data_IF_557651061049
#
_entry.id   IF_557651061049
#
_cell.length_a   1.000
_cell.length_b   1.000
_cell.length_c   1.000
_cell.angle_alpha   90.00
_cell.angle_beta   90.00
_cell.angle_gamma   90.00
#
_symmetry.space_group_name_H-M   'P 1'
#
loop_
_entity.id
_entity.type
_entity.pdbx_description
1 polymer ?
#
# COMPACT_ATOMS: atom_id res chain seq x y z
N UNK A 1 19.75 21.74 -8.08
CA UNK A 1 18.66 20.21 -7.68
C UNK A 1 18.03 20.50 -6.46
N UNK A 2 17.37 20.34 -6.79
CA UNK A 2 15.78 20.21 -5.74
C UNK A 2 15.70 19.58 -4.92
N UNK A 3 16.21 19.99 -3.41
CA UNK A 3 16.41 19.21 -2.12
C UNK A 3 15.05 18.39 -1.66
N UNK A 4 15.28 16.79 -2.03
CA UNK A 4 14.10 15.90 -1.49
C UNK A 4 13.66 16.41 -0.34
N UNK A 5 12.61 16.53 -0.12
CA UNK A 5 12.26 16.82 1.51
C UNK A 5 12.10 15.68 2.05
N UNK A 6 12.28 15.44 3.34
CA UNK A 6 11.99 13.74 3.75
C UNK A 6 10.65 14.31 4.07
N UNK A 7 9.76 12.84 3.85
CA UNK A 7 8.26 12.50 4.01
C UNK A 7 7.66 13.00 5.69
N UNK A 8 8.72 12.79 6.82
CA UNK A 8 8.57 12.90 8.02
C UNK A 8 8.23 14.58 8.33
N UNK A 9 9.32 15.37 7.16
CA UNK A 9 9.23 17.12 7.46
C UNK A 9 7.39 17.57 6.41
N UNK A 10 6.85 16.48 6.13
CA UNK A 10 5.28 16.93 5.76
C UNK A 10 4.60 16.22 6.21
N UNK A 11 4.34 15.48 7.62
CA UNK A 11 3.91 14.98 8.49
C UNK A 11 4.58 14.49 9.50
N UNK A 12 4.67 15.78 10.31
CA UNK A 12 5.45 15.59 11.37
C UNK A 12 4.88 14.65 12.80
N UNK A 13 3.44 14.84 12.58
CA UNK A 13 2.51 14.06 13.70
C UNK A 13 2.88 12.49 13.15
N UNK A 14 2.94 12.38 11.99
CA UNK A 14 2.50 10.87 11.64
C UNK A 14 3.33 9.80 12.41
N UNK A 15 2.67 8.63 12.71
CA UNK A 15 3.51 7.56 13.21
C UNK A 15 3.69 6.98 12.24
N UNK A 16 4.79 5.77 12.14
CA UNK A 16 5.57 5.01 11.51
C UNK A 16 4.44 3.89 10.21
N UNK A 17 3.64 3.58 11.12
CA UNK A 17 2.35 3.49 10.26
C UNK A 17 1.66 3.36 9.34
N UNK A 18 1.09 4.94 9.87
CA UNK A 18 0.53 6.15 9.14
C UNK A 18 1.38 6.38 7.84
N UNK A 19 2.56 6.67 7.55
CA UNK A 19 3.56 7.01 6.50
C UNK A 19 3.94 6.05 6.04
N UNK A 20 3.88 4.71 6.51
CA UNK A 20 4.53 3.10 5.49
C UNK A 20 2.95 3.55 4.92
N UNK A 21 1.54 3.46 5.39
CA UNK A 21 0.56 3.40 4.69
C UNK A 21 0.35 4.19 3.76
N UNK A 22 0.91 5.41 3.97
CA UNK A 22 0.95 6.71 2.69
C UNK A 22 1.84 5.99 1.75
N UNK A 23 2.54 5.47 2.33
CA UNK A 23 3.85 5.43 0.82
C UNK A 23 2.83 4.04 0.05
N UNK A 24 2.66 2.92 0.54
CA UNK A 24 1.79 2.06 -0.22
C UNK A 24 0.62 2.41 -1.22
N UNK A 25 -0.06 3.61 -0.32
CA UNK A 25 -1.04 3.78 -1.01
C UNK A 25 -0.86 4.75 -2.42
N UNK A 26 0.23 5.27 -2.32
CA UNK A 26 1.22 6.07 -3.51
C UNK A 26 1.55 5.23 -4.29
N UNK A 27 2.07 3.64 -3.97
CA UNK A 27 2.36 2.77 -4.84
C UNK A 27 1.21 2.17 -5.46
N UNK A 28 0.07 2.10 -4.65
CA UNK A 28 -1.03 1.82 -5.19
C UNK A 28 -1.34 2.17 -6.70
N UNK A 29 -2.08 3.72 -6.33
CA UNK A 29 -1.75 4.77 -7.07
C UNK A 29 -1.44 4.79 -8.11
N UNK A 30 0.28 4.93 -8.28
CA UNK A 30 0.62 4.90 -9.41
C UNK A 30 0.66 3.39 -10.39
N UNK A 31 0.90 2.14 -9.53
CA UNK A 31 0.38 1.29 -10.57
C UNK A 31 -1.46 0.90 -10.95
N UNK A 32 -1.79 1.96 -10.55
CA UNK A 32 -3.50 1.91 -11.28
C UNK A 32 -3.44 3.12 -12.26
N UNK A 33 -2.59 3.80 -12.33
CA UNK A 33 -2.85 5.46 -13.25
C UNK A 33 -3.14 4.78 -14.57
N UNK A 34 -2.54 3.91 -14.85
CA UNK A 34 -3.38 3.79 -16.68
C UNK A 34 -4.80 3.14 -16.79
N UNK A 35 -4.82 2.40 -15.69
CA UNK A 35 -6.32 2.07 -15.13
C UNK A 35 -7.37 3.40 -14.70
N UNK A 36 -6.85 4.07 -14.14
CA UNK A 36 -7.33 5.17 -13.62
C UNK A 36 -7.40 6.38 -15.02
N UNK A 37 -6.24 6.67 -15.79
CA UNK A 37 -6.80 7.47 -16.77
C UNK A 37 -7.49 6.96 -18.19
N UNK A 38 -8.01 6.05 -18.28
CA UNK A 38 -8.96 4.87 -19.35
C UNK A 38 -10.41 4.98 -18.65
N UNK A 39 -10.78 5.03 -16.93
CA UNK A 39 -12.22 4.22 -16.40
C UNK A 39 -12.23 5.29 -15.43
N UNK A 40 -11.57 5.92 -14.43
CA UNK A 40 -11.96 6.81 -13.51
C UNK A 40 -11.56 8.64 -13.97
N UNK A 41 -12.90 8.81 -13.18
CA UNK A 41 -12.41 10.84 -13.37
C UNK A 41 -11.62 10.96 -12.39
N UNK A 42 -10.97 11.95 -12.23
CA UNK A 42 -10.34 12.46 -11.08
C UNK A 42 -10.56 12.45 -9.57
N UNK A 43 -12.21 13.21 -9.62
CA UNK A 43 -12.94 13.08 -8.48
C UNK A 43 -13.19 12.01 -7.82
N UNK A 44 -13.22 10.45 -8.79
CA UNK A 44 -13.28 9.27 -8.07
C UNK A 44 -12.04 8.56 -7.82
N UNK A 45 -11.31 9.38 -8.26
CA UNK A 45 -9.71 9.20 -7.66
C UNK A 45 -9.77 10.02 -6.18
N UNK A 46 -10.08 11.68 -6.30
CA UNK A 46 -9.91 11.57 -5.16
C UNK A 46 -10.66 11.39 -4.14
N UNK A 47 -11.66 10.63 -4.29
CA UNK A 47 -12.69 9.71 -3.29
C UNK A 47 -12.16 8.02 -3.14
N UNK A 48 -11.31 7.73 -3.57
CA UNK A 48 -10.85 6.34 -3.76
C UNK A 48 -9.43 6.34 -2.79
N UNK A 49 -8.42 7.11 -3.05
CA UNK A 49 -7.19 7.21 -2.53
C UNK A 49 -7.25 7.31 -0.89
N UNK A 50 -8.38 7.83 -0.35
CA UNK A 50 -8.75 7.95 1.28
C UNK A 50 -8.99 6.47 1.35
N UNK A 51 -9.62 5.89 1.09
CA UNK A 51 -10.38 4.70 1.06
C UNK A 51 -9.02 3.56 1.11
N UNK A 52 -8.46 3.87 0.50
CA UNK A 52 -7.39 2.98 -0.20
C UNK A 52 -6.39 2.80 1.26
N UNK A 53 -6.07 4.32 1.73
CA UNK A 53 -4.82 4.34 2.22
C UNK A 53 -5.38 4.18 3.90
N UNK A 54 -6.46 4.74 4.36
CA UNK A 54 -7.42 3.84 5.18
C UNK A 54 -7.23 2.61 5.58
N UNK A 55 -7.68 1.91 4.19
CA UNK A 55 -7.52 0.35 4.30
C UNK A 55 -6.50 -0.14 4.54
N UNK A 56 -5.15 0.17 4.33
CA UNK A 56 -3.77 -0.08 4.37
C UNK A 56 -3.16 0.15 6.20
N UNK A 57 -3.42 1.13 6.10
CA UNK A 57 -3.28 1.72 7.51
C UNK A 57 -4.08 0.59 8.81
N UNK A 58 -4.97 0.61 8.44
CA UNK A 58 -5.84 -0.58 9.36
C UNK A 58 -5.36 -1.81 9.26
N UNK A 59 -4.97 -2.50 7.88
CA UNK A 59 -4.14 -3.68 8.03
C UNK A 59 -2.82 -3.51 8.75
N UNK A 60 -2.21 -2.18 8.54
CA UNK A 60 -0.81 -2.38 9.14
C UNK A 60 -0.90 -2.23 10.89
N UNK A 61 -2.39 -2.04 11.59
CA UNK A 61 -2.46 -1.63 12.58
C UNK A 61 -2.91 -3.25 13.03
N UNK A 62 -3.54 -4.19 12.22
CA UNK A 62 -3.96 -5.33 12.62
C UNK A 62 -2.53 -6.12 12.88
N UNK A 63 -2.12 -6.00 11.47
CA UNK A 63 -0.74 -6.56 11.95
C UNK A 63 0.30 -6.77 12.95
N UNK A 64 0.27 -5.07 13.68
CA UNK A 64 0.80 -4.72 14.81
C UNK A 64 0.73 -5.65 15.98
N UNK A 65 -0.78 -5.29 15.85
CA UNK A 65 -1.64 -6.36 17.16
C UNK A 65 -2.27 -7.59 17.40
N UNK A 66 -1.61 -7.88 16.27
CA UNK A 66 -2.36 -9.49 16.24
C UNK A 66 -1.87 -10.39 17.37
N UNK A 67 -0.79 -10.22 18.00
CA UNK A 67 0.06 -11.01 18.96
C UNK A 67 -0.76 -10.80 20.38
N UNK A 68 -1.33 -9.35 20.64
CA UNK A 68 -1.56 -8.86 21.89
C UNK A 68 -3.48 -8.51 21.96
N UNK A 69 -4.00 -8.57 20.93
CA UNK A 69 -5.62 -7.87 20.55
C UNK A 69 -6.18 -8.89 19.93
N UNK A 70 -6.97 -9.88 20.74
CA UNK A 70 -7.56 -10.78 20.23
C UNK A 70 -8.37 -9.97 18.84
N UNK A 71 -8.91 -9.45 18.62
CA UNK A 71 -9.89 -8.57 18.01
C UNK A 71 -9.36 -8.52 16.53
N UNK A 72 -7.59 -7.61 16.72
CA UNK A 72 -7.39 -8.33 15.62
C UNK A 72 -6.83 -8.99 14.98
N UNK A 73 -6.50 -10.13 15.71
CA UNK A 73 -5.95 -11.51 15.63
C UNK A 73 -7.19 -11.93 14.53
N UNK A 74 -8.93 -11.94 15.36
CA UNK A 74 -9.51 -12.39 14.52
C UNK A 74 -10.19 -11.66 13.50
N UNK A 75 -9.91 -10.61 13.35
CA UNK A 75 -10.26 -9.43 12.31
C UNK A 75 -8.77 -9.97 10.80
N UNK A 76 -8.01 -10.22 11.51
CA UNK A 76 -6.85 -10.90 10.60
C UNK A 76 -6.93 -12.17 10.19
N UNK A 77 -7.57 -13.21 10.66
CA UNK A 77 -7.74 -14.52 10.02
C UNK A 77 -9.41 -14.22 9.06
N UNK A 78 -10.32 -13.50 9.60
CA UNK A 78 -11.39 -13.33 8.69
C UNK A 78 -10.76 -12.84 7.40
N UNK A 79 -10.20 -11.90 7.15
CA UNK A 79 -9.78 -11.31 5.92
C UNK A 79 -8.93 -12.01 5.28
N UNK A 80 -8.28 -12.93 5.99
CA UNK A 80 -7.45 -13.85 4.93
C UNK A 80 -8.42 -14.93 4.27
N UNK A 81 -9.45 -15.32 5.15
CA UNK A 81 -10.42 -16.39 4.96
C UNK A 81 -11.19 -15.57 3.70
N UNK A 82 -11.52 -14.48 3.45
CA UNK A 82 -12.26 -13.82 2.27
C UNK A 82 -11.37 -13.66 1.46
N UNK A 83 -10.12 -13.96 1.21
CA UNK A 83 -9.16 -14.07 -0.33
C UNK A 83 -9.81 -15.07 -1.12
N UNK A 84 -10.36 -14.24 -2.39
CA UNK A 84 -11.01 -15.74 -3.32
C UNK A 84 -9.88 -16.11 -3.86
N UNK A 85 -10.04 -17.57 -3.94
CA UNK A 85 -9.29 -18.94 -4.05
C UNK A 85 -8.62 -18.56 -5.82
N UNK A 86 -9.22 -17.67 -6.75
CA UNK A 86 -9.15 -17.13 -7.93
C UNK A 86 -7.67 -15.80 -7.96
N UNK A 87 -7.68 -15.45 -6.91
CA UNK A 87 -6.45 -14.65 -6.72
C UNK A 87 -5.31 -15.15 -7.16
N UNK A 88 -4.60 -14.94 -8.02
CA UNK A 88 -3.18 -14.64 -8.34
C UNK A 88 -2.31 -14.30 -7.06
N UNK A 89 -1.09 -15.23 -6.66
CA UNK A 89 -0.19 -14.55 -6.22
C UNK A 89 0.26 -13.28 -6.55
N UNK A 90 0.43 -12.08 -5.70
CA UNK A 90 1.31 -10.68 -6.18
C UNK A 90 2.35 -10.82 -6.57
N UNK A 91 2.71 -10.47 -7.66
CA UNK A 91 3.79 -10.19 -8.63
C UNK A 91 4.05 -8.67 -8.05
N UNK A 92 5.96 -8.83 -8.56
CA UNK A 92 6.60 -7.45 -8.22
C UNK A 92 6.24 -6.25 -9.46
N UNK A 93 6.34 -4.95 -9.27
CA UNK A 93 6.07 -3.99 -10.60
C UNK A 93 6.91 -4.35 -11.42
N UNK A 94 6.86 -4.55 -12.54
CA UNK A 94 8.10 -4.71 -13.82
C UNK A 94 9.65 -4.51 -13.43
N UNK A 95 9.43 -2.99 -13.30
CA UNK A 95 10.41 -2.03 -12.46
C UNK A 95 11.61 -2.31 -11.55
N UNK A 96 10.81 -3.69 -10.80
CA UNK A 96 11.14 -4.55 -9.30
C UNK A 96 11.61 -5.54 -9.89
N UNK A 97 11.18 -6.44 -10.74
CA UNK A 97 10.68 -7.87 -11.29
C UNK A 97 12.21 -7.88 -11.82
N UNK A 98 12.64 -7.21 -12.72
CA UNK A 98 14.39 -7.57 -13.57
C UNK A 98 15.26 -7.14 -12.95
N UNK A 99 16.12 -8.48 -11.75
CA UNK A 99 16.85 -8.19 -10.97
C UNK A 99 18.06 -9.23 -11.74
N UNK A 100 18.53 -8.53 -13.23
CA UNK A 100 19.41 -9.18 -13.75
C UNK A 100 20.68 -8.32 -13.20
N UNK A 101 21.46 -9.48 -11.96
CA UNK A 101 22.33 -8.78 -11.61
C UNK A 101 23.54 -8.10 -12.47
N UNK A 102 24.17 -7.21 -11.96
CA UNK A 102 25.11 -6.13 -13.34
C UNK A 102 26.43 -7.12 -13.27
N UNK A 103 26.44 -7.37 -14.63
CA UNK A 103 27.52 -8.51 -15.09
C UNK A 103 28.38 -8.82 -14.43
N UNK A 104 28.57 -10.03 -14.18
CA UNK A 104 30.22 -10.60 -13.30
C UNK A 104 30.63 -10.62 -14.78
N UNK A 105 31.04 -9.65 -15.06
CA UNK A 105 32.51 -9.71 -16.05
C UNK A 105 33.88 -9.11 -15.40
#
# INVERSE_FOLDING_TARGET
MPVLRRSSDKFPQANKNQLTAMYIAMVVRNAMEDFHAKHLSDAQMAELNPIIRNAIYTALYVIDRRHSDLRAKASMKFTYDMIPSYWELPQLIDEFANDNPPDQT
#
